data_IF_003854605579
#
_entry.id   IF_003854605579
#
_cell.length_a   1.000
_cell.length_b   1.000
_cell.length_c   1.000
_cell.angle_alpha   90.00
_cell.angle_beta   90.00
_cell.angle_gamma   90.00
#
_symmetry.space_group_name_H-M   'P 1'
#
loop_
_entity.id
_entity.type
_entity.pdbx_description
1 polymer ?
#
# COMPACT_ATOMS: atom_id res chain seq x y z
N UNK A 1 2.38 21.18 7.47
CA UNK A 1 1.99 20.04 6.24
C UNK A 1 3.21 19.90 4.71
N UNK A 2 3.69 18.81 4.64
CA UNK A 2 4.41 18.72 3.38
C UNK A 2 3.72 17.53 2.89
N UNK A 3 3.94 17.78 1.46
CA UNK A 3 3.56 16.86 -0.02
C UNK A 3 4.24 15.61 0.11
N UNK A 4 4.36 14.23 -0.47
CA UNK A 4 5.25 13.06 -0.32
C UNK A 4 4.82 12.79 -1.54
N UNK A 5 3.47 12.39 -1.94
CA UNK A 5 2.47 12.31 -3.43
C UNK A 5 1.59 12.88 -3.81
N UNK A 6 1.77 13.45 -4.76
CA UNK A 6 0.69 13.82 -5.32
C UNK A 6 0.04 13.64 -6.52
N UNK A 7 -1.36 13.21 -6.60
CA UNK A 7 -1.96 12.41 -7.76
C UNK A 7 -1.94 13.21 -8.93
N UNK A 8 -1.32 12.49 -10.12
CA UNK A 8 -1.39 13.55 -10.95
C UNK A 8 -2.42 12.98 -12.47
N UNK A 9 -2.34 11.76 -12.17
CA UNK A 9 -3.51 10.91 -13.28
C UNK A 9 -4.14 10.12 -12.55
N UNK A 10 -5.46 9.63 -12.99
CA UNK A 10 -6.16 8.29 -12.88
C UNK A 10 -5.82 6.81 -12.04
N UNK A 11 -4.43 7.03 -12.63
CA UNK A 11 -3.24 5.60 -12.09
C UNK A 11 -2.71 5.98 -11.04
N UNK A 12 -2.90 6.81 -10.37
CA UNK A 12 -1.97 7.94 -8.99
C UNK A 12 -3.15 7.47 -8.35
N UNK A 13 -3.08 5.75 -7.21
CA UNK A 13 -4.35 5.87 -6.44
C UNK A 13 -4.23 6.32 -5.16
N UNK A 14 -2.85 7.01 -4.59
CA UNK A 14 -2.96 7.23 -3.62
C UNK A 14 -2.71 8.91 -3.48
N UNK A 15 -2.80 9.32 -2.30
CA UNK A 15 -2.32 10.87 -1.95
C UNK A 15 -1.37 10.60 -0.42
N UNK A 16 -0.46 10.82 -0.29
CA UNK A 16 0.23 10.78 0.57
C UNK A 16 0.90 12.01 1.42
N UNK A 17 0.75 12.03 2.68
CA UNK A 17 1.26 13.31 2.60
C UNK A 17 1.76 13.30 4.46
N UNK A 18 2.92 14.33 4.70
CA UNK A 18 2.93 14.40 6.19
C UNK A 18 2.57 15.66 6.83
N UNK A 19 2.08 15.27 8.20
CA UNK A 19 1.66 16.19 9.24
C UNK A 19 2.22 16.11 10.31
N UNK A 20 2.93 16.84 11.15
CA UNK A 20 3.90 16.85 11.89
C UNK A 20 4.61 15.49 11.86
N UNK A 21 4.44 14.42 13.15
CA UNK A 21 5.06 13.47 12.71
C UNK A 21 4.27 12.12 12.45
N UNK A 22 2.99 12.33 11.65
CA UNK A 22 2.14 11.28 10.83
C UNK A 22 2.24 11.51 9.31
N UNK A 23 2.07 10.63 8.97
CA UNK A 23 2.30 10.12 7.30
C UNK A 23 0.88 9.50 7.39
N UNK A 24 0.00 9.72 5.93
CA UNK A 24 -1.33 9.88 5.68
C UNK A 24 -1.60 9.21 4.59
N UNK A 25 -1.94 8.21 4.57
CA UNK A 25 -1.79 7.39 3.32
C UNK A 25 -3.35 7.30 2.16
N UNK A 26 -3.87 8.45 1.86
CA UNK A 26 -5.52 8.71 1.25
C UNK A 26 -5.58 7.77 0.05
N UNK A 27 -6.70 7.23 -0.14
CA UNK A 27 -7.21 6.80 -1.79
C UNK A 27 -7.62 8.54 -2.26
N UNK A 28 -6.86 8.28 -3.55
CA UNK A 28 -6.56 9.68 -4.32
C UNK A 28 -8.21 10.14 -5.02
N UNK A 29 -9.36 9.06 -5.48
CA UNK A 29 -10.43 9.58 -5.67
C UNK A 29 -11.63 9.92 -4.54
N UNK A 30 -11.18 8.63 -3.73
CA UNK A 30 -12.52 9.09 -2.43
C UNK A 30 -11.96 9.74 -1.60
N UNK A 31 -10.89 10.10 -1.54
CA UNK A 31 -10.22 10.82 -0.17
C UNK A 31 -10.06 9.85 1.29
N UNK A 32 -10.50 8.66 1.13
CA UNK A 32 -10.46 7.69 2.20
C UNK A 32 -9.34 7.61 2.65
N UNK A 33 -9.10 7.78 4.28
CA UNK A 33 -7.78 7.45 4.49
C UNK A 33 -7.78 6.02 5.20
N UNK A 34 -6.87 5.90 4.37
CA UNK A 34 -6.24 3.82 4.72
C UNK A 34 -5.63 3.92 5.96
N UNK A 35 -4.24 4.23 5.98
CA UNK A 35 -3.25 3.94 6.45
C UNK A 35 -3.15 5.32 7.04
N UNK A 36 -2.38 5.30 8.80
CA UNK A 36 -1.53 6.30 9.34
C UNK A 36 -0.26 5.89 9.50
N UNK A 37 0.96 6.55 9.86
CA UNK A 37 2.29 6.00 10.14
C UNK A 37 2.73 7.13 11.07
N UNK A 38 2.86 6.99 12.04
CA UNK A 38 4.11 7.58 13.06
C UNK A 38 5.38 7.44 12.75
N UNK A 39 6.38 8.74 12.65
CA UNK A 39 7.42 8.48 12.49
C UNK A 39 8.08 8.88 13.28
N UNK A 40 9.44 8.91 14.22
CA UNK A 40 10.29 9.42 14.40
C UNK A 40 11.77 9.60 14.03
N UNK A 41 12.04 10.69 13.77
CA UNK A 41 13.30 10.94 13.88
C UNK A 41 15.00 10.70 14.78
N UNK A 42 15.86 9.71 14.21
CA UNK A 42 16.90 9.70 15.21
C UNK A 42 18.29 9.72 14.41
N UNK A 43 18.70 11.33 14.34
CA UNK A 43 19.51 11.70 13.37
C UNK A 43 19.18 11.36 11.73
N UNK A 44 19.78 11.24 11.12
CA UNK A 44 19.26 10.91 9.71
C UNK A 44 18.56 10.04 9.28
N UNK A 45 18.14 9.22 10.19
CA UNK A 45 17.24 8.11 9.92
C UNK A 45 15.78 8.40 10.90
N UNK A 46 14.89 8.14 9.93
CA UNK A 46 13.56 7.86 10.29
C UNK A 46 12.48 6.34 10.95
N UNK A 47 12.25 6.22 11.45
CA UNK A 47 11.35 4.83 12.40
C UNK A 47 9.85 4.89 12.12
N UNK A 48 9.46 3.48 11.97
CA UNK A 48 8.14 3.61 12.02
C UNK A 48 7.95 3.16 13.37
N UNK A 49 7.34 3.66 13.96
CA UNK A 49 7.11 3.65 15.41
C UNK A 49 5.82 2.89 15.42
N UNK A 50 4.27 3.65 14.88
CA UNK A 50 2.91 2.90 15.28
C UNK A 50 2.73 3.15 13.62
N UNK A 51 1.73 2.17 13.27
CA UNK A 51 0.78 2.36 12.53
C UNK A 51 -0.56 1.88 12.13
N UNK A 52 -1.08 2.46 12.02
CA UNK A 52 -2.84 2.40 12.16
C UNK A 52 -3.65 1.65 10.44
N UNK A 53 -4.37 0.82 10.56
CA UNK A 53 -5.57 0.79 9.29
C UNK A 53 -6.72 1.12 9.88
N UNK A 54 -7.51 1.62 8.67
CA UNK A 54 -9.13 2.38 8.21
C UNK A 54 -9.75 0.80 8.92
N UNK A 55 -10.44 0.79 10.24
CA UNK A 55 -11.52 -0.27 10.34
C UNK A 55 -12.77 -0.05 10.05
N UNK A 56 -13.34 1.18 9.60
CA UNK A 56 -14.91 1.26 9.00
C UNK A 56 -14.77 0.37 7.53
N UNK A 57 -15.78 -0.30 7.45
CA UNK A 57 -16.04 -1.98 6.87
C UNK A 57 -16.74 -0.79 5.26
N UNK A 58 -17.21 0.05 5.20
CA UNK A 58 -18.06 0.94 4.50
C UNK A 58 -16.77 1.36 3.39
N UNK A 59 -15.78 1.93 4.69
CA UNK A 59 -14.88 2.61 3.34
C UNK A 59 -13.64 1.92 3.09
N UNK A 60 -13.32 0.87 4.24
CA UNK A 60 -12.17 0.05 3.66
C UNK A 60 -12.31 -1.10 4.24
N UNK A 61 -12.28 -2.45 3.54
CA UNK A 61 -12.21 -3.82 4.15
C UNK A 61 -10.78 -4.39 4.50
N UNK A 62 -10.00 -3.78 4.90
CA UNK A 62 -9.01 -4.46 5.58
C UNK A 62 -9.13 -6.01 6.28
N UNK A 63 -7.76 -6.65 5.63
CA UNK A 63 -7.31 -7.81 5.69
C UNK A 63 -6.85 -8.00 7.10
N UNK A 64 -6.04 -9.60 7.13
CA UNK A 64 -5.59 -9.44 8.63
C UNK A 64 -4.22 -8.60 8.71
N UNK A 65 -3.67 -8.40 9.98
CA UNK A 65 -2.79 -7.32 10.22
C UNK A 65 -1.52 -7.68 9.47
N UNK A 66 -1.08 -9.14 9.05
CA UNK A 66 -0.01 -9.81 8.51
C UNK A 66 -0.10 -8.87 6.80
N UNK A 67 -1.19 -9.45 6.12
CA UNK A 67 -1.63 -8.85 5.33
C UNK A 67 -1.04 -6.50 4.51
N UNK A 68 -2.02 -6.48 5.63
CA UNK A 68 -1.76 -4.86 5.81
C UNK A 68 -0.52 -4.64 6.21
N UNK A 69 0.16 -5.12 6.70
CA UNK A 69 1.55 -4.38 6.89
C UNK A 69 2.54 -5.01 5.93
N UNK A 70 2.31 -6.05 4.99
CA UNK A 70 3.06 -5.51 3.81
C UNK A 70 2.68 -5.15 2.52
N UNK A 71 1.07 -4.86 2.52
CA UNK A 71 1.28 -4.05 1.79
C UNK A 71 0.99 -2.41 1.84
N UNK A 72 1.51 -1.94 3.54
CA UNK A 72 1.97 -0.86 3.86
C UNK A 72 3.49 -0.51 3.46
N UNK A 73 4.12 -1.69 3.98
CA UNK A 73 5.21 -1.47 3.51
C UNK A 73 5.80 -1.62 1.66
N UNK A 74 4.95 -2.00 1.11
CA UNK A 74 5.27 -1.64 -0.61
C UNK A 74 4.74 -0.68 -0.76
N UNK A 75 3.97 -0.18 -0.41
CA UNK A 75 3.59 1.46 -0.56
C UNK A 75 4.77 2.02 -0.20
N UNK A 76 4.84 2.42 0.70
CA UNK A 76 6.73 3.30 2.00
C UNK A 76 7.67 3.03 0.60
N UNK A 77 7.73 1.70 0.72
CA UNK A 77 9.04 1.23 -0.02
C UNK A 77 9.21 1.89 -1.43
N UNK A 78 7.86 1.46 -2.57
CA UNK A 78 7.53 2.19 -3.51
C UNK A 78 7.45 3.70 -4.33
N UNK A 79 6.35 3.86 -3.41
CA UNK A 79 5.68 5.23 -3.78
C UNK A 79 6.76 6.62 -2.63
N UNK A 80 7.29 6.02 -1.85
CA UNK A 80 7.86 7.03 -0.98
C UNK A 80 9.53 7.27 -0.80
N UNK A 81 9.67 5.92 -1.32
CA UNK A 81 11.82 5.68 -1.08
C UNK A 81 11.69 5.07 -2.32
N UNK A 82 10.87 5.33 -3.62
CA UNK A 82 11.46 4.68 -5.01
C UNK A 82 11.92 3.54 -5.13
N UNK A 83 11.62 2.71 -4.61
CA UNK A 83 12.67 1.17 -4.59
C UNK A 83 11.43 0.28 -5.36
N UNK A 84 11.67 -1.02 -6.03
CA UNK A 84 10.77 -1.93 -6.98
C UNK A 84 10.75 -2.95 -5.62
N UNK A 85 10.00 -3.26 -4.73
CA UNK A 85 9.53 -4.13 -3.89
C UNK A 85 8.11 -4.67 -4.63
N UNK A 86 8.23 -6.04 -4.85
CA UNK A 86 7.04 -6.76 -5.47
C UNK A 86 5.90 -6.42 -4.62
N UNK A 87 4.86 -6.82 -5.28
CA UNK A 87 2.90 -6.78 -4.97
C UNK A 87 2.65 -7.77 -4.04
N UNK A 88 2.97 -7.25 -2.45
CA UNK A 88 1.91 -8.43 -1.80
C UNK A 88 0.84 -8.81 -2.09
N UNK A 89 0.34 -9.89 -3.20
CA UNK A 89 -1.18 -10.86 -3.02
C UNK A 89 -1.82 -11.18 -2.11
N UNK A 90 -2.76 -10.59 -1.59
CA UNK A 90 -3.43 -11.32 -0.46
C UNK A 90 -3.61 -12.91 -0.74
N UNK A 91 -3.72 -13.88 0.38
CA UNK A 91 -3.33 -15.15 0.67
C UNK A 91 -4.68 -16.01 0.57
N UNK A 92 -5.89 -15.21 0.51
CA UNK A 92 -6.98 -15.80 -0.17
C UNK A 92 -7.48 -14.51 -1.12
N UNK A 93 -6.74 -14.74 -2.36
CA UNK A 93 -7.21 -14.15 -3.26
C UNK A 93 -8.14 -15.27 -4.19
N UNK A 94 -9.42 -14.81 -4.42
CA UNK A 94 -10.28 -15.44 -5.17
C UNK A 94 -9.89 -16.05 -6.57
N UNK A 95 -10.10 -17.13 -6.89
CA UNK A 95 -9.69 -17.44 -8.11
C UNK A 95 -9.92 -17.23 -9.80
N UNK A 96 -11.08 -16.11 -9.45
CA UNK A 96 -11.74 -15.05 -10.79
C UNK A 96 -11.18 -14.09 -10.70
N UNK A 97 -10.01 -13.46 -9.72
CA UNK A 97 -9.59 -12.36 -9.76
C UNK A 97 -7.91 -12.36 -10.28
N UNK A 98 -7.95 -12.03 -11.33
CA UNK A 98 -6.09 -11.78 -11.73
C UNK A 98 -5.39 -11.15 -11.07
N UNK A 99 -4.12 -11.24 -10.69
CA UNK A 99 -3.32 -10.76 -10.35
C UNK A 99 -2.65 -9.14 -10.22
N UNK A 100 -2.56 -9.20 -11.31
CA UNK A 100 -2.71 -7.96 -11.88
C UNK A 100 -3.57 -6.78 -11.97
N UNK A 101 -5.14 -7.57 -11.87
CA UNK A 101 -6.17 -6.36 -11.95
C UNK A 101 -6.24 -6.22 -10.33
N UNK A 102 -5.97 -7.20 -9.50
CA UNK A 102 -5.96 -6.68 -8.30
C UNK A 102 -4.80 -5.55 -7.89
N UNK A 103 -3.65 -5.85 -8.18
CA UNK A 103 -2.31 -4.82 -8.13
C UNK A 103 -2.71 -4.06 -8.73
N UNK A 104 -3.81 -3.70 -9.76
CA UNK A 104 -3.53 -2.23 -10.79
C UNK A 104 -4.81 -1.30 -9.93
N UNK A 105 -5.78 -2.42 -9.40
CA UNK A 105 -6.91 -1.51 -7.96
C UNK A 105 -6.17 -0.71 -7.35
N UNK A 106 -5.16 -1.65 -6.55
CA UNK A 106 -4.16 -0.98 -5.13
C UNK A 106 -3.46 -0.04 -5.60
N UNK A 107 -2.35 -0.18 -6.74
CA UNK A 107 -1.34 0.49 -6.82
C UNK A 107 -1.32 1.34 -7.93
N UNK A 108 -2.27 0.85 -8.97
CA UNK A 108 -2.13 1.46 -10.47
C UNK A 108 -1.29 0.77 -11.43
N UNK A 109 -0.53 1.14 -12.33
CA UNK A 109 0.26 0.65 -13.26
C UNK A 109 1.20 1.34 -13.01
N UNK A 110 2.55 0.42 -12.90
CA UNK A 110 4.19 0.47 -12.83
C UNK A 110 4.84 -0.20 -12.10
N UNK A 111 4.17 -1.09 -11.45
CA UNK A 111 5.18 -1.98 -9.99
C UNK A 111 5.37 -3.15 -10.67
N UNK A 112 6.37 -3.92 -10.53
CA UNK A 112 6.77 -5.48 -10.60
C UNK A 112 5.71 -6.43 -9.99
N UNK A 113 4.80 -7.40 -10.61
CA UNK A 113 4.34 -8.38 -10.48
C UNK A 113 4.99 -9.64 -10.06
N UNK A 114 4.82 -9.75 -8.74
CA UNK A 114 5.23 -10.98 -8.19
C UNK A 114 4.48 -12.04 -8.92
N UNK A 115 5.86 -13.13 -9.48
CA UNK A 115 5.10 -14.30 -10.42
C UNK A 115 5.31 -15.29 -9.67
N UNK A 116 3.67 -15.39 -9.59
CA UNK A 116 3.22 -16.74 -9.16
C UNK A 116 3.86 -18.15 -8.96
N UNK A 117 4.74 -18.46 -8.52
CA UNK A 117 5.29 -20.08 -8.49
C UNK A 117 4.11 -20.57 -8.93
N UNK A 118 3.65 -21.55 -10.39
CA UNK A 118 2.49 -22.10 -10.69
C UNK A 118 2.75 -23.51 -9.70
N UNK A 119 1.62 -23.63 -9.44
CA UNK A 119 1.36 -24.75 -8.51
C UNK A 119 1.26 -25.67 -9.31
N UNK A 120 2.26 -27.25 -9.38
CA UNK A 120 2.79 -28.41 -9.43
C UNK A 120 1.24 -28.87 -9.50
N UNK A 121 0.32 -28.99 -10.08
CA UNK A 121 -0.75 -30.12 -10.10
C UNK A 121 -0.18 -31.70 -10.06
N UNK A 122 -0.25 -31.93 -8.90
CA UNK A 122 0.14 -33.50 -8.67
C UNK A 122 -0.13 -34.21 -9.91
N UNK A 123 0.27 -35.43 -10.66
CA UNK A 123 0.41 -36.22 -11.20
C UNK A 123 1.12 -37.70 -10.48
#
# INVERSE_FOLDING_TARGET
MSVGVTPREMEDKWFIFLEDDWVFFHRSWTGICIYQIKISSAGDSHSVTEAWVNSDRNEYRARDDGYEAELLGFLIDNLLLGQSSAFPLPPNLGPNVPAGLYQYHVSGSGYPERVVPEKDEKS
#
